data_IF_071570517234
#
_entry.id   IF_071570517234
#
_cell.length_a   1.000
_cell.length_b   1.000
_cell.length_c   1.000
_cell.angle_alpha   90.00
_cell.angle_beta   90.00
_cell.angle_gamma   90.00
#
_symmetry.space_group_name_H-M   'P 1'
#
loop_
_entity.id
_entity.type
_entity.pdbx_description
1 polymer ?
#
# COMPACT_ATOMS: atom_id res chain seq x y z
N UNK A 1 48.49 33.37 -60.73
CA UNK A 1 47.66 34.98 -60.87
C UNK A 1 47.60 35.01 -58.95
N UNK A 2 48.44 35.91 -58.57
CA UNK A 2 48.20 36.96 -57.58
C UNK A 2 47.44 36.20 -56.24
N UNK A 3 48.89 36.57 -55.35
CA UNK A 3 49.53 37.44 -54.54
C UNK A 3 48.15 38.46 -53.52
N UNK A 4 48.32 38.74 -52.42
CA UNK A 4 49.56 39.38 -51.36
C UNK A 4 48.97 39.92 -49.70
N UNK A 5 49.69 39.64 -49.11
CA UNK A 5 50.52 41.04 -48.25
C UNK A 5 51.21 40.29 -47.38
N UNK A 6 52.23 40.70 -46.60
CA UNK A 6 52.75 41.91 -46.07
C UNK A 6 52.86 41.42 -44.79
N UNK A 7 53.96 42.00 -43.75
CA UNK A 7 55.36 42.40 -44.14
C UNK A 7 55.86 42.31 -42.79
N UNK A 8 56.79 41.53 -41.91
CA UNK A 8 58.15 42.00 -41.47
C UNK A 8 58.00 43.18 -40.13
N UNK A 9 58.79 42.93 -38.87
CA UNK A 9 59.63 43.32 -37.90
C UNK A 9 60.38 42.29 -37.05
N UNK A 10 61.75 41.98 -37.36
CA UNK A 10 62.77 42.89 -36.55
C UNK A 10 62.59 42.39 -34.70
N UNK A 11 63.44 41.61 -34.33
CA UNK A 11 64.61 41.13 -34.14
C UNK A 11 65.15 42.17 -32.95
N UNK A 12 65.76 41.86 -31.73
CA UNK A 12 66.28 42.33 -30.76
C UNK A 12 67.18 41.41 -29.74
N UNK A 13 68.42 41.40 -30.00
CA UNK A 13 69.33 40.73 -29.42
C UNK A 13 69.66 40.96 -27.85
N UNK A 14 69.61 40.13 -27.04
CA UNK A 14 70.97 39.92 -26.27
C UNK A 14 70.99 38.85 -25.05
N UNK A 15 72.70 38.11 -26.01
CA UNK A 15 73.47 37.86 -25.30
C UNK A 15 73.78 37.35 -23.95
N UNK A 16 73.86 36.48 -23.60
CA UNK A 16 74.24 35.67 -22.03
C UNK A 16 75.44 34.33 -22.27
N UNK A 17 76.68 34.55 -22.31
CA UNK A 17 77.41 33.36 -22.62
C UNK A 17 77.37 32.47 -21.13
N UNK A 18 77.88 31.70 -20.93
CA UNK A 18 78.99 30.61 -21.55
C UNK A 18 79.29 29.19 -20.27
N UNK A 19 79.85 28.16 -21.19
CA UNK A 19 80.59 27.16 -20.14
C UNK A 19 79.02 26.01 -19.58
N UNK A 20 79.23 25.11 -20.41
CA UNK A 20 80.27 23.87 -20.92
C UNK A 20 80.65 22.63 -19.65
N UNK A 21 81.14 21.63 -20.16
CA UNK A 21 81.19 20.61 -19.46
C UNK A 21 79.96 19.13 -19.73
N UNK A 22 80.50 18.36 -20.55
CA UNK A 22 79.67 17.32 -20.24
C UNK A 22 80.93 16.26 -19.10
N UNK A 23 79.95 15.85 -18.54
CA UNK A 23 80.46 14.82 -17.36
C UNK A 23 79.19 13.24 -17.30
N UNK A 24 79.93 11.87 -18.01
CA UNK A 24 78.98 10.89 -17.83
C UNK A 24 78.44 10.26 -16.71
N UNK A 25 77.30 10.62 -16.91
CA UNK A 25 76.45 10.04 -16.38
C UNK A 25 76.60 8.21 -15.18
N UNK A 26 77.14 8.58 -14.31
CA UNK A 26 77.23 7.03 -13.66
C UNK A 26 75.76 6.28 -13.08
N UNK A 27 75.84 4.97 -13.76
CA UNK A 27 74.97 4.12 -13.44
C UNK A 27 74.98 3.57 -12.01
N UNK A 28 74.09 4.51 -10.84
CA UNK A 28 74.28 3.64 -9.68
C UNK A 28 73.55 2.52 -9.72
N UNK A 29 73.92 1.20 -9.24
CA UNK A 29 73.46 -0.18 -8.80
C UNK A 29 72.29 0.28 -8.38
N UNK A 30 71.03 -0.09 -9.01
CA UNK A 30 69.51 -0.06 -8.67
C UNK A 30 69.62 -1.41 -7.36
N UNK A 31 69.25 -0.95 -6.23
CA UNK A 31 69.18 -1.68 -4.39
C UNK A 31 67.60 -1.62 -4.96
N UNK A 32 67.45 -3.00 -5.37
CA UNK A 32 65.88 -3.80 -5.21
C UNK A 32 65.14 -3.44 -3.80
N UNK A 33 64.65 -2.59 -3.86
CA UNK A 33 63.77 -2.56 -2.05
C UNK A 33 62.97 -3.72 -2.74
N UNK A 34 63.37 -4.17 -1.45
CA UNK A 34 62.45 -5.74 -1.18
C UNK A 34 61.49 -5.51 -0.92
N UNK A 35 60.27 -5.31 -1.57
CA UNK A 35 58.84 -4.86 -1.12
C UNK A 35 58.13 -6.20 -0.25
N UNK A 36 58.42 -5.17 1.53
CA UNK A 36 57.37 -5.67 1.91
C UNK A 36 56.05 -6.12 1.52
N UNK A 37 56.21 -8.09 2.03
CA UNK A 37 54.99 -8.31 1.81
C UNK A 37 53.96 -7.53 2.08
N UNK A 38 52.60 -7.67 1.29
CA UNK A 38 51.37 -7.46 1.53
C UNK A 38 50.92 -6.95 2.77
N UNK A 39 50.34 -6.08 3.10
CA UNK A 39 49.79 -6.42 5.46
C UNK A 39 48.85 -7.75 4.69
N UNK A 40 48.71 -8.47 5.68
CA UNK A 40 47.69 -9.52 5.80
C UNK A 40 46.15 -8.71 5.21
N UNK A 41 45.40 -9.59 4.53
CA UNK A 41 44.08 -8.58 4.73
C UNK A 41 43.46 -8.48 5.85
N UNK A 42 42.85 -7.01 5.85
CA UNK A 42 42.02 -6.85 6.96
C UNK A 42 41.10 -7.89 7.29
N UNK A 43 41.51 -8.55 8.32
CA UNK A 43 40.20 -9.49 9.05
C UNK A 43 38.85 -9.57 8.09
N UNK A 44 38.53 -9.91 7.67
CA UNK A 44 36.93 -9.84 7.23
C UNK A 44 36.14 -9.51 8.55
N UNK A 45 35.85 -8.86 8.89
CA UNK A 45 34.91 -8.50 10.02
C UNK A 45 33.94 -9.41 9.91
N UNK A 46 33.22 -10.12 10.52
CA UNK A 46 32.61 -11.00 9.98
C UNK A 46 31.12 -10.21 11.19
N UNK A 47 30.51 -9.10 10.70
CA UNK A 47 29.36 -8.20 11.51
C UNK A 47 28.66 -9.93 11.56
N UNK A 48 28.50 -10.01 12.90
CA UNK A 48 27.81 -10.94 13.71
C UNK A 48 26.23 -10.61 13.10
N UNK A 49 25.33 -11.52 12.40
CA UNK A 49 24.65 -11.76 11.89
C UNK A 49 23.57 -11.60 13.38
N UNK A 50 23.09 -10.46 13.46
CA UNK A 50 22.43 -9.78 14.82
C UNK A 50 20.90 -11.00 14.32
N UNK A 51 20.59 -11.78 14.93
CA UNK A 51 19.20 -12.62 15.28
C UNK A 51 18.27 -11.48 15.92
N UNK A 52 18.03 -10.23 15.09
CA UNK A 52 16.92 -9.38 15.64
C UNK A 52 16.75 -8.20 14.58
N UNK A 53 17.86 -8.01 14.02
CA UNK A 53 18.24 -6.90 12.63
C UNK A 53 17.08 -6.93 11.51
N UNK A 54 16.39 -6.15 11.09
CA UNK A 54 14.79 -5.83 10.18
C UNK A 54 13.93 -6.35 10.62
N UNK A 55 13.44 -6.82 11.80
CA UNK A 55 12.16 -7.03 12.37
C UNK A 55 11.66 -5.77 12.68
N UNK A 56 9.92 -4.97 12.14
CA UNK A 56 9.34 -4.40 12.81
C UNK A 56 8.10 -4.22 13.15
N UNK A 57 7.50 -3.76 13.46
CA UNK A 57 5.71 -3.83 14.00
C UNK A 57 5.32 -2.64 13.22
N UNK A 58 3.97 -2.63 12.94
CA UNK A 58 3.56 -1.37 12.18
C UNK A 58 1.88 -1.42 13.17
N UNK A 59 1.17 -0.07 13.44
CA UNK A 59 -0.09 0.08 13.78
C UNK A 59 -0.42 1.14 12.86
N UNK A 60 -1.54 0.59 12.09
CA UNK A 60 -2.10 1.40 10.89
C UNK A 60 -3.68 2.06 11.64
N UNK A 61 -4.03 3.03 11.23
CA UNK A 61 -5.08 3.35 11.05
C UNK A 61 -5.87 4.05 8.97
N UNK A 62 -6.84 3.66 8.76
CA UNK A 62 -7.52 2.98 7.99
C UNK A 62 -8.90 4.34 7.53
N UNK A 63 -8.90 4.57 6.64
CA UNK A 63 -10.19 5.13 6.16
C UNK A 63 -10.35 4.92 4.69
N UNK A 64 -11.48 4.24 4.61
CA UNK A 64 -11.81 3.33 3.67
C UNK A 64 -12.78 3.84 2.79
N UNK A 65 -13.29 4.01 1.34
CA UNK A 65 -14.23 4.31 0.49
C UNK A 65 -14.42 3.36 -0.64
N UNK A 66 -15.82 2.63 -0.07
CA UNK A 66 -16.33 1.63 -1.28
C UNK A 66 -16.54 2.23 -2.83
N UNK A 67 -15.89 1.74 -3.68
CA UNK A 67 -16.52 2.10 -5.14
C UNK A 67 -17.82 1.32 -5.23
N UNK A 68 -18.50 1.90 -6.38
CA UNK A 68 -19.57 1.39 -6.63
C UNK A 68 -20.23 -0.15 -7.12
N UNK A 69 -20.74 -0.67 -5.53
CA UNK A 69 -20.72 -2.24 -5.74
C UNK A 69 -21.85 -2.82 -6.84
N UNK A 70 -21.48 -3.81 -7.43
CA UNK A 70 -22.08 -4.82 -8.13
C UNK A 70 -22.94 -5.51 -7.46
N UNK A 71 -24.28 -5.44 -8.21
CA UNK A 71 -25.23 -6.63 -7.76
C UNK A 71 -24.95 -8.20 -8.10
N UNK A 72 -24.96 -8.87 -8.26
CA UNK A 72 -24.75 -10.02 -9.12
C UNK A 72 -25.95 -11.13 -8.41
N UNK A 73 -26.91 -10.78 -8.38
CA UNK A 73 -28.18 -11.40 -8.37
C UNK A 73 -28.50 -12.35 -9.11
N UNK A 74 -28.31 -14.00 -8.93
CA UNK A 74 -28.85 -15.09 -9.93
C UNK A 74 -29.93 -15.35 -10.37
N UNK A 75 -30.50 -14.91 -11.45
CA UNK A 75 -32.36 -15.00 -12.21
C UNK A 75 -32.49 -16.40 -11.45
N UNK A 76 -33.47 -16.57 -10.65
CA UNK A 76 -33.73 -17.85 -10.52
C UNK A 76 -35.15 -18.32 -12.00
N UNK A 77 -34.53 -19.24 -12.78
CA UNK A 77 -35.68 -20.07 -13.33
C UNK A 77 -37.13 -20.08 -13.32
N UNK A 78 -37.60 -19.92 -12.10
CA UNK A 78 -39.10 -19.85 -11.38
C UNK A 78 -39.23 -18.88 -10.85
N UNK A 79 -38.83 -17.87 -10.72
CA UNK A 79 -38.80 -16.30 -10.03
C UNK A 79 -38.84 -15.40 -11.33
N UNK A 80 -39.85 -14.71 -12.21
CA UNK A 80 -39.36 -14.74 -13.75
C UNK A 80 -38.91 -12.73 -12.78
N UNK A 81 -37.61 -12.57 -12.86
CA UNK A 81 -36.83 -11.30 -12.01
C UNK A 81 -36.78 -11.10 -11.22
N UNK A 82 -36.19 -11.56 -10.44
CA UNK A 82 -36.03 -10.67 -8.92
C UNK A 82 -35.03 -9.55 -9.62
N UNK A 83 -35.49 -8.36 -9.64
CA UNK A 83 -34.46 -7.12 -10.17
C UNK A 83 -33.77 -6.60 -9.18
N UNK A 84 -32.46 -6.83 -10.27
CA UNK A 84 -31.81 -6.20 -9.53
C UNK A 84 -31.32 -5.42 -8.29
N UNK A 85 -30.54 -5.15 -7.62
CA UNK A 85 -30.46 -3.85 -6.66
C UNK A 85 -30.14 -2.56 -7.29
N UNK A 86 -31.01 -1.48 -7.57
CA UNK A 86 -30.55 -0.39 -8.02
C UNK A 86 -30.12 0.62 -6.37
N UNK A 87 -29.29 1.57 -7.53
CA UNK A 87 -28.60 2.43 -5.91
C UNK A 87 -27.81 2.09 -4.88
N UNK A 88 -27.19 0.91 -4.85
CA UNK A 88 -26.51 0.09 -4.13
C UNK A 88 -25.45 1.09 -3.60
N UNK A 89 -25.27 1.60 -2.25
CA UNK A 89 -24.25 2.41 -1.60
C UNK A 89 -23.90 1.51 -0.35
N UNK A 90 -22.52 1.75 -0.04
CA UNK A 90 -21.98 1.44 1.36
C UNK A 90 -21.68 2.77 1.43
N UNK A 91 -21.68 2.78 2.79
CA UNK A 91 -20.81 4.13 3.62
C UNK A 91 -19.14 4.19 3.66
N UNK A 92 -18.80 5.11 3.68
CA UNK A 92 -16.69 5.12 4.24
C UNK A 92 -17.03 4.72 5.85
N UNK A 93 -15.97 4.00 5.86
CA UNK A 93 -15.69 3.65 7.14
C UNK A 93 -14.29 3.87 7.57
N UNK A 94 -13.92 3.59 8.93
CA UNK A 94 -13.11 4.07 9.35
C UNK A 94 -12.37 2.31 9.94
N UNK A 95 -10.89 2.43 9.83
CA UNK A 95 -10.95 0.70 10.41
C UNK A 95 -9.29 0.81 11.11
N UNK A 96 -8.49 0.42 12.05
CA UNK A 96 -7.19 -0.09 12.68
C UNK A 96 -6.60 -1.65 12.29
N UNK A 97 -5.64 -1.71 12.29
CA UNK A 97 -4.38 -3.03 11.90
C UNK A 97 -3.50 -3.01 12.50
N UNK A 98 -2.83 -4.01 12.62
CA UNK A 98 -1.24 -4.10 12.72
C UNK A 98 -0.93 -5.06 12.15
N UNK A 99 0.45 -4.81 12.42
CA UNK A 99 1.33 -6.09 11.74
C UNK A 99 2.60 -6.18 11.80
N UNK A 100 3.31 -7.13 11.50
CA UNK A 100 4.73 -7.49 11.63
C UNK A 100 5.05 -7.53 10.15
N UNK A 101 6.34 -7.17 10.18
CA UNK A 101 7.43 -6.90 8.83
C UNK A 101 8.83 -7.05 9.04
N UNK A 102 9.52 -7.69 7.97
CA UNK A 102 11.00 -7.65 7.91
C UNK A 102 11.41 -7.16 6.90
N UNK A 103 12.22 -6.24 7.00
CA UNK A 103 13.23 -5.60 6.16
C UNK A 103 14.27 -6.16 5.50
N UNK A 104 13.92 -7.02 4.05
CA UNK A 104 15.16 -8.13 3.43
C UNK A 104 16.58 -6.68 3.02
N UNK A 105 16.15 -6.09 2.55
CA UNK A 105 17.17 -4.88 2.32
C UNK A 105 16.54 -3.63 2.17
N UNK A 106 17.97 -2.35 2.08
CA UNK A 106 17.29 -0.85 1.82
C UNK A 106 16.11 -1.12 0.99
N UNK A 107 15.75 -1.33 -0.03
CA UNK A 107 15.06 -1.30 -1.01
C UNK A 107 13.87 -2.31 -1.24
N UNK A 108 13.73 -3.25 -0.06
CA UNK A 108 12.64 -4.49 -0.13
C UNK A 108 12.56 -4.41 1.33
N UNK A 109 11.24 -5.19 1.61
CA UNK A 109 10.27 -5.40 2.78
C UNK A 109 9.32 -6.01 2.51
N UNK A 110 9.05 -6.98 3.44
CA UNK A 110 7.60 -8.02 3.30
C UNK A 110 7.01 -8.01 4.93
N UNK A 111 5.67 -7.63 5.19
CA UNK A 111 4.92 -7.97 6.15
C UNK A 111 3.90 -8.23 6.41
N UNK A 112 3.19 -8.89 7.24
CA UNK A 112 1.84 -9.57 7.14
C UNK A 112 0.60 -8.75 8.29
N UNK A 113 -0.08 -7.95 7.50
CA UNK A 113 -1.24 -6.82 8.46
C UNK A 113 -2.59 -7.99 8.86
N UNK A 114 -3.09 -7.53 9.67
CA UNK A 114 -3.92 -8.13 10.33
C UNK A 114 -4.87 -6.35 10.54
N UNK A 115 -6.41 -6.24 9.41
CA UNK A 115 -6.60 -5.17 9.65
C UNK A 115 -8.23 -5.43 9.64
N UNK A 116 -9.07 -4.60 10.77
CA UNK A 116 -10.13 -4.68 10.75
C UNK A 116 -11.14 -3.69 10.65
N UNK A 117 -11.88 -3.46 9.88
CA UNK A 117 -12.91 -2.05 9.12
C UNK A 117 -14.08 -2.09 10.45
N UNK A 118 -14.81 -0.86 10.73
CA UNK A 118 -15.79 -0.68 11.20
C UNK A 118 -16.75 -0.97 10.57
N UNK A 119 -18.09 -1.40 11.09
CA UNK A 119 -19.34 -1.68 9.95
C UNK A 119 -19.83 -0.39 9.35
N UNK A 120 -19.43 -0.57 8.10
CA UNK A 120 -20.23 0.24 6.91
C UNK A 120 -21.87 -0.24 6.94
N UNK A 121 -22.57 0.70 6.53
CA UNK A 121 -23.99 0.92 6.30
C UNK A 121 -24.50 0.60 4.84
N UNK A 122 -24.72 -0.60 4.78
CA UNK A 122 -25.36 -0.78 2.91
C UNK A 122 -26.60 -0.39 2.97
N UNK A 123 -26.76 0.54 1.86
CA UNK A 123 -28.38 0.58 1.28
C UNK A 123 -28.43 0.19 -0.08
N UNK A 124 -29.71 -0.64 -0.46
CA UNK A 124 -30.27 -0.62 -1.78
C UNK A 124 -31.92 -0.90 -2.22
N UNK A 125 -32.45 -0.87 -3.04
CA UNK A 125 -33.26 -0.53 -4.02
C UNK A 125 -33.83 -1.74 -4.58
N UNK A 126 -34.81 -2.49 -4.47
CA UNK A 126 -35.38 -3.60 -5.84
C UNK A 126 -36.81 -3.38 -6.14
N UNK A 127 -37.20 -3.60 -7.26
CA UNK A 127 -38.93 -2.69 -7.45
C UNK A 127 -39.29 -3.67 -8.82
N UNK A 128 -39.92 -4.88 -8.42
CA UNK A 128 -40.59 -5.37 -9.68
C UNK A 128 -41.37 -4.70 -10.78
N UNK A 129 -42.07 -3.66 -10.40
CA UNK A 129 -43.05 -3.03 -11.36
C UNK A 129 -42.18 -1.46 -11.57
N UNK A 130 -40.94 -1.37 -11.56
CA UNK A 130 -40.16 -0.07 -12.26
C UNK A 130 -40.86 0.96 -11.15
N UNK A 131 -40.64 0.77 -9.89
CA UNK A 131 -41.27 1.44 -8.67
C UNK A 131 -42.92 2.14 -9.22
N UNK A 132 -43.10 1.52 -9.56
CA UNK A 132 -44.69 2.09 -10.38
C UNK A 132 -45.55 1.18 -9.24
N UNK A 133 -46.00 0.34 -8.42
CA UNK A 133 -46.83 0.06 -7.36
C UNK A 133 -46.05 -0.07 -5.86
N UNK A 134 -44.99 -0.34 -5.99
CA UNK A 134 -44.11 -0.23 -5.11
C UNK A 134 -42.62 -0.72 -4.85
N UNK A 135 -42.07 -0.92 -4.18
CA UNK A 135 -40.20 -0.81 -4.32
C UNK A 135 -40.06 -1.54 -2.61
N UNK A 136 -38.93 -2.32 -2.85
CA UNK A 136 -38.34 -2.83 -1.14
C UNK A 136 -36.66 -1.75 -0.91
N UNK A 137 -36.68 -1.84 -0.01
CA UNK A 137 -35.46 -1.19 0.92
C UNK A 137 -34.68 -2.65 1.27
N UNK A 138 -33.55 -2.68 1.16
CA UNK A 138 -32.70 -3.91 1.28
C UNK A 138 -31.54 -3.05 2.10
N UNK A 139 -31.27 -3.39 3.63
CA UNK A 139 -30.14 -2.52 4.47
C UNK A 139 -29.74 -3.16 5.57
N UNK A 140 -28.62 -3.17 5.84
CA UNK A 140 -27.98 -3.52 6.89
C UNK A 140 -26.19 -2.57 7.31
N UNK A 141 -25.25 -3.89 7.93
CA UNK A 141 -24.43 -3.56 8.29
C UNK A 141 -23.33 -4.54 7.38
N UNK A 142 -21.93 -4.05 7.19
CA UNK A 142 -21.04 -4.86 6.47
C UNK A 142 -20.08 -4.44 7.53
N UNK A 143 -19.35 -5.33 8.21
CA UNK A 143 -18.05 -5.67 9.13
C UNK A 143 -16.88 -5.72 8.19
N UNK A 144 -15.53 -5.49 7.85
CA UNK A 144 -14.59 -6.18 6.94
C UNK A 144 -13.03 -6.75 8.01
N UNK A 145 -12.73 -7.71 8.18
CA UNK A 145 -11.50 -8.15 8.32
C UNK A 145 -10.79 -8.93 7.26
N UNK A 146 -9.66 -8.08 7.41
CA UNK A 146 -8.58 -8.68 6.05
C UNK A 146 -7.03 -8.85 6.66
N UNK A 147 -6.66 -10.20 6.52
CA UNK A 147 -5.24 -10.28 6.57
C UNK A 147 -4.36 -10.43 5.11
N UNK A 148 -3.36 -9.85 5.17
CA UNK A 148 -2.98 -10.02 4.15
C UNK A 148 -1.43 -10.08 4.06
N UNK A 149 -0.58 -10.85 3.33
CA UNK A 149 0.92 -10.67 3.06
C UNK A 149 1.41 -9.76 1.96
N UNK A 150 2.24 -8.49 2.33
CA UNK A 150 2.61 -7.62 1.86
C UNK A 150 3.93 -7.66 1.33
N UNK A 151 4.59 -6.99 0.20
CA UNK A 151 5.66 -7.07 -0.53
C UNK A 151 5.01 -5.30 -0.84
N UNK A 152 7.32 -4.58 -0.27
CA UNK A 152 6.89 -3.01 -0.60
C UNK A 152 8.83 -3.24 -1.54
N UNK A 153 8.62 -2.33 -2.44
CA UNK A 153 9.64 -1.54 -2.91
C UNK A 153 9.76 -0.54 -2.58
N UNK A 154 10.78 -0.40 -1.84
CA UNK A 154 11.01 1.27 -1.04
C UNK A 154 12.05 1.94 -2.24
N UNK A 155 11.83 3.32 -2.91
CA UNK A 155 12.36 3.73 -3.91
C UNK A 155 13.84 4.15 -4.20
N UNK A 156 13.53 5.18 -2.52
CA UNK A 156 14.89 5.57 -1.81
C UNK A 156 14.52 6.42 -1.12
N UNK A 157 15.78 7.19 -0.40
CA UNK A 157 15.22 8.02 0.71
C UNK A 157 15.95 9.62 0.63
N UNK A 158 15.03 10.36 0.36
CA UNK A 158 15.90 11.95 0.21
C UNK A 158 15.30 13.14 1.59
N UNK A 159 15.92 13.52 1.96
CA UNK A 159 15.45 14.69 3.53
C UNK A 159 14.82 13.92 3.82
N UNK A 160 15.12 12.36 4.53
CA UNK A 160 14.03 11.80 5.65
C UNK A 160 12.49 11.19 4.91
N UNK A 161 12.13 11.00 3.57
CA UNK A 161 11.13 11.08 3.03
C UNK A 161 11.56 9.43 2.17
N UNK A 162 10.97 8.82 2.06
CA UNK A 162 11.28 7.15 1.57
C UNK A 162 9.97 7.10 0.81
N UNK A 163 9.53 6.82 -0.38
CA UNK A 163 8.14 7.35 -1.03
C UNK A 163 8.46 5.76 -1.59
N UNK A 164 7.26 4.54 -1.59
CA UNK A 164 7.30 3.35 -1.53
C UNK A 164 5.74 2.96 -2.48
N UNK A 165 6.34 1.49 -3.16
CA UNK A 165 5.27 1.22 -3.96
C UNK A 165 5.38 -0.44 -3.13
N UNK A 166 3.72 -1.17 -3.31
CA UNK A 166 3.62 -2.48 -2.63
C UNK A 166 2.37 -3.07 -3.57
N UNK A 167 2.50 -4.45 -3.07
CA UNK A 167 1.42 -5.37 -2.98
C UNK A 167 1.03 -6.37 -2.17
N UNK A 168 -0.11 -6.67 -2.05
CA UNK A 168 -0.44 -7.72 -1.43
C UNK A 168 -1.60 -9.06 -1.52
N UNK A 169 -1.25 -9.94 -0.97
CA UNK A 169 -2.27 -10.63 -0.92
C UNK A 169 -3.02 -11.53 0.22
N UNK A 170 -4.26 -12.17 0.16
CA UNK A 170 -4.95 -12.82 1.30
C UNK A 170 -6.37 -13.01 1.66
N UNK A 171 -6.70 -12.88 2.77
CA UNK A 171 -8.32 -12.93 2.50
C UNK A 171 -9.07 -11.74 3.17
N UNK A 172 -10.50 -11.38 3.17
CA UNK A 172 -10.99 -11.07 3.18
C UNK A 172 -12.50 -11.77 4.06
N UNK A 173 -12.41 -11.87 5.77
CA UNK A 173 -13.68 -11.94 5.88
C UNK A 173 -14.80 -10.86 6.09
N UNK A 174 -16.07 -10.79 5.56
CA UNK A 174 -17.03 -10.01 5.58
C UNK A 174 -18.29 -10.69 6.11
N UNK A 175 -18.44 -10.04 7.30
CA UNK A 175 -19.35 -10.33 8.36
C UNK A 175 -20.77 -8.97 7.63
N UNK A 176 -21.92 -9.87 7.69
CA UNK A 176 -23.51 -8.92 7.53
C UNK A 176 -23.93 -8.90 8.48
N UNK A 177 -24.71 -7.93 8.86
CA UNK A 177 -25.76 -7.88 10.40
C UNK A 177 -26.66 -6.60 10.15
N UNK A 178 -27.62 -7.25 11.33
CA UNK A 178 -28.58 -6.46 11.37
C UNK A 178 -29.13 -6.10 9.80
N UNK A 179 -29.35 -7.29 9.43
CA UNK A 179 -29.77 -6.61 7.94
C UNK A 179 -31.50 -6.83 7.86
N UNK A 180 -32.20 -5.86 7.31
CA UNK A 180 -33.30 -6.21 6.99
C UNK A 180 -33.93 -5.69 5.64
N UNK A 181 -35.35 -6.13 5.11
CA UNK A 181 -36.10 -5.83 3.73
C UNK A 181 -37.19 -4.94 4.33
N UNK A 182 -37.49 -4.00 3.82
CA UNK A 182 -38.79 -3.02 4.30
C UNK A 182 -39.54 -2.80 2.79
N UNK A 183 -40.78 -3.78 3.10
CA UNK A 183 -41.57 -2.92 1.28
C UNK A 183 -42.40 -2.09 1.50
N UNK A 184 -42.51 -1.06 0.59
CA UNK A 184 -43.48 0.30 0.79
C UNK A 184 -44.52 -0.13 -0.30
N UNK A 185 -45.72 -0.32 -0.06
CA UNK A 185 -46.51 0.25 -1.05
C UNK A 185 -47.09 1.21 -1.46
N UNK A 186 -46.87 1.60 -2.84
CA UNK A 186 -47.55 2.97 -3.62
C UNK A 186 -48.96 3.26 -3.70
N UNK A 187 -49.49 1.84 -4.56
CA UNK A 187 -50.48 1.11 -4.37
C UNK A 187 -51.50 0.38 -3.57
N UNK A 188 -52.36 0.56 -3.53
CA UNK A 188 -52.95 0.20 -2.39
C UNK A 188 -53.16 -1.69 -2.56
N UNK A 189 -53.05 -2.75 -1.76
CA UNK A 189 -52.84 -4.10 -1.86
C UNK A 189 -51.82 -4.42 -2.87
N UNK A 190 -50.64 -3.51 -2.86
CA UNK A 190 -49.42 -4.34 -3.72
C UNK A 190 -48.84 -5.27 -3.33
N UNK A 191 -48.81 -5.91 -2.10
CA UNK A 191 -48.96 -6.84 -0.81
C UNK A 191 -49.51 -7.91 -1.02
N UNK A 192 -50.62 -7.60 -1.49
CA UNK A 192 -51.73 -8.77 -0.74
C UNK A 192 -52.76 -8.32 0.32
N UNK A 193 -51.90 -7.19 1.48
CA UNK A 193 -52.34 -6.70 2.33
C UNK A 193 -53.17 -5.05 2.05
N UNK A 194 -54.38 -4.87 2.57
CA UNK A 194 -54.63 -3.46 2.05
C UNK A 194 -53.92 -2.39 2.95
N UNK A 195 -53.83 -1.19 2.29
CA UNK A 195 -53.07 -0.08 2.48
C UNK A 195 -52.15 0.14 1.97
N UNK A 196 -52.00 1.78 1.95
CA UNK A 196 -50.48 2.04 1.28
C UNK A 196 -49.67 2.29 2.15
N UNK A 197 -48.25 2.46 1.46
CA UNK A 197 -47.40 3.25 2.78
C UNK A 197 -45.88 1.98 3.29
N UNK A 198 -45.34 2.29 4.13
CA UNK A 198 -43.99 1.00 4.66
C UNK A 198 -44.63 0.16 5.54
N UNK A 199 -43.82 -0.90 4.91
CA UNK A 199 -44.42 -2.51 6.10
C UNK A 199 -43.91 -2.50 6.83
N UNK A 200 -43.83 -3.71 7.46
CA UNK A 200 -43.15 -3.95 8.73
C UNK A 200 -42.21 -4.65 8.02
N UNK A 201 -40.45 -4.39 8.60
CA UNK A 201 -39.37 -5.03 8.19
C UNK A 201 -39.16 -6.32 8.65
N UNK A 202 -38.52 -6.98 7.21
CA UNK A 202 -38.01 -8.31 7.63
C UNK A 202 -36.62 -8.60 7.99
N UNK A 203 -36.38 -9.06 9.09
CA UNK A 203 -35.23 -9.18 9.51
C UNK A 203 -34.28 -10.72 9.32
N UNK A 204 -32.89 -10.83 8.64
CA UNK A 204 -32.58 -11.65 7.74
C UNK A 204 -31.43 -12.09 9.07
N UNK A 205 -30.43 -13.25 9.18
CA UNK A 205 -29.94 -14.01 9.96
C UNK A 205 -28.49 -12.64 9.64
N UNK A 206 -27.36 -13.00 10.14
CA UNK A 206 -26.13 -12.38 10.36
C UNK A 206 -25.58 -13.74 9.55
N UNK A 207 -25.03 -13.40 8.47
CA UNK A 207 -23.83 -14.35 7.90
C UNK A 207 -22.67 -13.62 7.62
N UNK A 208 -21.58 -14.58 7.51
CA UNK A 208 -19.97 -13.78 7.36
C UNK A 208 -19.86 -14.73 5.66
N UNK A 209 -18.76 -14.22 4.96
CA UNK A 209 -18.08 -14.92 3.94
C UNK A 209 -16.32 -14.23 3.60
N UNK A 210 -16.11 -15.09 3.86
CA UNK A 210 -14.73 -15.28 3.42
C UNK A 210 -13.84 -15.58 2.20
N UNK A 211 -13.64 -14.52 1.93
CA UNK A 211 -12.93 -14.40 -0.03
C UNK A 211 -11.38 -13.96 -0.02
N UNK A 212 -10.88 -14.61 -1.15
CA UNK A 212 -9.29 -14.18 -1.42
C UNK A 212 -9.87 -12.40 -1.68
N UNK A 213 -8.05 -12.03 -1.02
CA UNK A 213 -8.30 -10.35 -1.57
C UNK A 213 -6.98 -10.32 -1.80
N UNK A 214 -7.20 -9.10 -2.48
CA UNK A 214 -5.75 -8.47 -2.88
C UNK A 214 -5.74 -7.27 -3.16
N UNK A 215 -4.77 -6.24 -2.71
CA UNK A 215 -3.98 -5.01 -2.75
C UNK A 215 -2.96 -4.49 -3.23
N UNK A 216 -3.31 -3.15 -4.05
CA UNK A 216 -1.96 -2.12 -4.28
C UNK A 216 -1.78 -1.46 -3.33
N UNK A 217 -0.67 -1.11 -3.09
CA UNK A 217 -0.22 0.20 -1.96
C UNK A 217 0.72 1.18 -2.47
N UNK A 218 0.41 2.21 -2.25
CA UNK A 218 1.56 3.90 -2.51
C UNK A 218 1.51 4.25 -1.50
N UNK A 219 2.78 4.66 -1.07
CA UNK A 219 2.74 5.58 -0.40
C UNK A 219 4.20 6.13 0.27
N UNK A 220 4.41 6.94 0.93
CA UNK A 220 5.78 7.98 1.67
C UNK A 220 5.75 7.85 3.61
N UNK A 221 7.24 6.88 3.46
CA UNK A 221 7.69 6.81 4.79
C UNK A 221 8.17 8.35 5.35
N UNK A 222 8.32 8.32 6.78
CA UNK A 222 9.34 9.46 7.22
C UNK A 222 9.62 9.31 8.51
N UNK A 223 11.08 9.07 8.43
CA UNK A 223 11.58 8.38 9.79
C UNK A 223 11.73 9.64 10.86
N UNK A 224 11.44 9.57 12.34
CA UNK A 224 11.05 10.08 12.95
C UNK A 224 12.31 10.24 14.39
N UNK A 225 12.73 9.14 14.30
CA UNK A 225 14.16 8.57 14.79
C UNK A 225 13.71 7.59 15.86
N UNK A 226 14.54 7.03 16.52
CA UNK A 226 15.02 6.25 17.68
C UNK A 226 13.63 4.99 17.44
N UNK A 227 14.11 4.48 15.71
CA UNK A 227 13.66 3.81 15.19
C UNK A 227 12.77 3.78 14.88
N UNK A 228 11.31 4.63 15.29
CA UNK A 228 10.17 5.31 14.59
C UNK A 228 10.01 5.99 13.10
N UNK A 229 9.28 5.16 12.29
CA UNK A 229 9.23 6.11 11.04
C UNK A 229 7.29 6.10 11.50
N UNK A 230 7.06 7.47 10.43
CA UNK A 230 5.56 7.46 10.45
C UNK A 230 5.25 7.35 8.55
N UNK A 231 4.36 6.26 8.43
CA UNK A 231 3.86 6.25 7.49
C UNK A 231 2.65 6.99 6.83
N UNK A 232 2.68 7.43 5.15
CA UNK A 232 1.08 7.72 5.00
C UNK A 232 0.97 7.29 3.49
N UNK A 233 -0.08 5.93 3.54
CA UNK A 233 -0.33 5.54 2.00
C UNK A 233 -1.61 5.38 1.75
N UNK A 234 -2.02 5.71 0.60
CA UNK A 234 -2.91 4.74 -0.66
C UNK A 234 -2.46 3.47 -0.92
N UNK A 235 -4.15 2.82 -0.49
CA UNK A 235 -4.38 1.28 -0.80
C UNK A 235 -5.70 1.13 -1.52
N UNK A 236 -5.36 0.39 -2.94
CA UNK A 236 -6.37 0.25 -3.43
C UNK A 236 -6.75 -1.47 -2.80
N UNK A 237 -7.65 -1.73 -3.19
CA UNK A 237 -8.13 -2.96 -2.35
C UNK A 237 -9.13 -3.28 -2.88
N UNK A 238 -9.35 -5.07 -2.99
CA UNK A 238 -10.43 -5.78 -3.74
C UNK A 238 -10.29 -6.84 -2.45
N UNK A 239 -11.68 -7.08 -2.37
CA UNK A 239 -12.45 -7.87 -1.38
C UNK A 239 -13.00 -8.99 -1.89
N UNK A 240 -12.43 -9.21 -2.59
CA UNK A 240 -13.90 -9.70 -3.86
C UNK A 240 -15.20 -10.03 -3.91
N UNK A 241 -16.17 -11.32 -3.07
CA UNK A 241 -17.39 -11.12 -3.28
C UNK A 241 -18.10 -11.65 -1.61
N UNK A 242 -19.37 -10.64 -1.51
CA UNK A 242 -20.06 -11.00 -0.40
C UNK A 242 -21.39 -11.58 -0.42
N UNK A 243 -21.91 -12.40 0.37
CA UNK A 243 -23.06 -12.77 0.57
C UNK A 243 -24.12 -13.22 1.76
N UNK A 244 -24.94 -12.13 1.73
CA UNK A 244 -26.25 -12.19 2.91
C UNK A 244 -26.84 -13.43 3.33
N UNK A 245 -26.95 -14.09 4.52
CA UNK A 245 -27.63 -14.93 4.78
C UNK A 245 -29.40 -15.06 3.92
N UNK A 246 -29.71 -16.29 4.40
CA UNK A 246 -31.30 -16.38 3.75
C UNK A 246 -32.25 -15.54 4.24
N UNK A 247 -32.92 -15.51 3.99
CA UNK A 247 -34.53 -14.54 4.59
C UNK A 247 -35.34 -15.97 5.05
N UNK A 248 -36.65 -15.36 5.96
CA UNK A 248 -37.62 -16.69 5.96
C UNK A 248 -38.41 -17.21 4.65
N UNK A 249 -38.03 -16.57 3.51
CA UNK A 249 -38.62 -16.78 2.53
C UNK A 249 -37.44 -17.60 1.19
N UNK A 250 -36.84 -17.72 1.73
CA UNK A 250 -35.33 -18.16 0.85
C UNK A 250 -34.62 -17.19 0.28
N UNK A 251 -34.96 -16.22 0.54
CA UNK A 251 -33.76 -14.76 -0.41
C UNK A 251 -32.29 -14.83 -0.16
N UNK A 252 -31.77 -14.35 -0.82
CA UNK A 252 -30.25 -14.00 -0.75
C UNK A 252 -29.75 -12.81 -1.91
N UNK A 253 -29.05 -11.91 -0.47
CA UNK A 253 -28.28 -10.56 -1.63
C UNK A 253 -27.01 -11.22 -1.84
N UNK A 254 -26.58 -11.04 -3.38
CA UNK A 254 -24.94 -11.23 -3.66
C UNK A 254 -24.43 -9.89 -4.05
N UNK A 255 -23.42 -9.82 -3.76
CA UNK A 255 -22.60 -8.79 -4.11
C UNK A 255 -21.21 -9.11 -4.83
N UNK A 256 -21.02 -8.63 -6.13
CA UNK A 256 -19.53 -8.51 -6.74
C UNK A 256 -18.61 -7.33 -6.78
N UNK A 257 -17.15 -7.77 -6.91
CA UNK A 257 -16.51 -6.32 -7.48
C UNK A 257 -16.06 -5.72 -6.07
N UNK A 258 -16.71 -6.03 -4.82
CA UNK A 258 -16.34 -5.34 -3.72
C UNK A 258 -14.92 -4.63 -3.61
N UNK A 259 -14.88 -3.26 -3.74
CA UNK A 259 -13.23 -2.93 -4.12
C UNK A 259 -13.23 -1.40 -3.02
N UNK A 260 -12.62 -0.91 -2.75
CA UNK A 260 -11.93 -0.17 -1.71
C UNK A 260 -10.61 0.97 -2.48
N UNK A 261 -11.48 2.37 -2.29
CA UNK A 261 -10.29 3.10 -1.94
C UNK A 261 -9.35 3.43 -0.84
N UNK A 262 -8.58 3.18 0.23
CA UNK A 262 -7.85 3.54 0.82
C UNK A 262 -7.15 4.26 1.53
N UNK A 263 -7.17 5.61 2.26
CA UNK A 263 -6.16 6.32 2.93
C UNK A 263 -5.55 5.63 4.43
N UNK A 264 -4.14 5.45 4.43
CA UNK A 264 -3.78 4.81 5.56
C UNK A 264 -2.90 5.63 6.17
N UNK A 265 -2.76 5.71 7.34
CA UNK A 265 -1.74 6.65 8.54
C UNK A 265 -0.90 5.69 9.96
N UNK A 266 0.02 5.09 9.39
CA UNK A 266 0.65 4.37 10.03
C UNK A 266 2.14 4.79 10.91
N UNK A 267 2.40 3.98 12.06
CA UNK A 267 3.34 4.07 12.78
C UNK A 267 4.29 3.20 12.71
N UNK A 268 5.09 2.61 12.37
CA UNK A 268 6.29 1.72 12.32
C UNK A 268 7.11 2.26 13.49
N UNK A 269 7.45 1.00 14.28
CA UNK A 269 8.80 0.40 15.07
C UNK A 269 9.72 -0.71 14.44
N UNK A 270 11.17 -0.20 14.30
CA UNK A 270 12.20 -1.10 13.84
C UNK A 270 12.86 -1.40 15.46
N UNK A 271 12.66 -2.69 15.57
CA UNK A 271 13.98 -2.44 16.61
C UNK A 271 15.58 -2.90 15.79
N UNK A 272 16.16 -2.01 16.51
CA UNK A 272 17.59 -1.80 16.09
C UNK A 272 18.41 -2.38 17.22
N UNK A 273 19.24 -2.92 16.98
CA UNK A 273 20.01 -3.98 17.48
C UNK A 273 20.38 -3.55 19.24
N UNK A 274 19.99 -4.31 20.15
CA UNK A 274 18.71 -4.34 21.12
C UNK A 274 19.89 -3.15 22.23
N UNK A 275 18.97 -2.10 22.29
CA UNK A 275 19.55 -1.24 23.83
C UNK A 275 20.89 -1.03 23.91
N UNK A 276 21.62 -0.61 22.77
CA UNK A 276 23.05 -0.01 23.07
C UNK A 276 23.38 1.41 22.10
N UNK A 277 23.50 1.99 22.59
CA UNK A 277 23.50 3.56 22.61
C UNK A 277 24.06 4.16 21.65
N UNK A 278 23.09 4.70 20.64
CA UNK A 278 23.05 5.35 19.52
C UNK A 278 24.43 6.56 19.74
N UNK A 279 25.47 6.27 18.84
CA UNK A 279 26.61 7.30 18.62
C UNK A 279 25.86 8.60 18.72
N UNK A 280 26.27 9.38 19.70
CA UNK A 280 25.34 11.18 19.43
C UNK A 280 25.78 11.38 17.83
N UNK A 281 24.86 12.08 17.31
CA UNK A 281 24.94 12.55 16.26
C UNK A 281 25.60 14.07 16.22
N UNK A 282 27.13 13.99 16.47
CA UNK A 282 27.96 15.22 16.32
C UNK A 282 27.47 16.35 15.46
N UNK A 283 26.45 17.34 15.64
CA UNK A 283 26.03 18.20 14.43
C UNK A 283 27.82 19.21 14.57
N UNK A 284 28.30 18.52 13.23
CA UNK A 284 29.82 19.53 13.25
C UNK A 284 29.08 21.19 13.01
N UNK A 285 30.28 22.35 13.83
CA UNK A 285 30.05 23.31 13.57
C UNK A 285 30.43 23.78 12.10
#
# INVERSE_FOLDING_TARGET
>A
MIASHRLALAATLATGTLLGVLTGSFASPAAAADLLPPPPPPPVQVEPVTIGSGWYLRGDFTQSWYDHPRDDAILDPNDPGMPPLVGLRLSSETGYGGGVGYQINPWLRVDATIDQRAASSFRGYSSRSVFETGYNLEAGKVDVLTGLVNVYADIGTWYGFTPYVGAGVGFADKRMSRNYTQTTCLIDGCDGSAGTGPRNAAFRANHSVMTFAWALTAGLSYDIGAGFSVDAAYRYIDLGRIRSGLDEFGGLTRVKDLTASEFRVGLRYRFADGLLASPVRNFGN
#
